data_IF_217828071403
#
_entry.id   IF_217828071403
#
_cell.length_a   1.000
_cell.length_b   1.000
_cell.length_c   1.000
_cell.angle_alpha   90.00
_cell.angle_beta   90.00
_cell.angle_gamma   90.00
#
_symmetry.space_group_name_H-M   'P 1'
#
loop_
_entity.id
_entity.type
_entity.pdbx_description
1 polymer ?
#
# COMPACT_ATOMS: atom_id res chain seq x y z
N UNK A 1 43.66 -21.80 -48.94
CA UNK A 1 43.75 -20.12 -50.10
C UNK A 1 42.29 -20.85 -50.69
N UNK A 2 41.32 -20.26 -49.58
CA UNK A 2 39.88 -20.32 -49.89
C UNK A 2 38.88 -19.35 -49.97
N UNK A 3 38.63 -18.50 -51.67
CA UNK A 3 38.10 -17.27 -51.57
C UNK A 3 36.50 -17.30 -51.06
N UNK A 4 36.55 -16.11 -49.97
CA UNK A 4 35.11 -16.13 -48.83
C UNK A 4 34.49 -15.06 -49.99
N UNK A 5 33.50 -16.09 -50.46
CA UNK A 5 32.13 -15.05 -51.21
C UNK A 5 31.25 -14.39 -50.67
N UNK A 6 31.91 -12.93 -50.33
CA UNK A 6 30.94 -12.19 -50.10
C UNK A 6 29.43 -12.37 -50.65
N UNK A 7 28.49 -12.54 -49.92
CA UNK A 7 26.77 -12.55 -50.39
C UNK A 7 26.60 -10.93 -50.40
N UNK A 8 26.49 -10.19 -51.27
CA UNK A 8 26.45 -9.19 -51.29
C UNK A 8 24.54 -9.03 -51.09
N UNK A 9 24.26 -8.46 -50.13
CA UNK A 9 22.80 -8.38 -49.50
C UNK A 9 22.42 -7.03 -50.99
N UNK A 10 21.71 -7.33 -51.81
CA UNK A 10 21.10 -6.46 -52.63
C UNK A 10 19.91 -5.76 -51.83
N UNK A 11 20.03 -4.61 -51.61
CA UNK A 11 19.33 -3.21 -50.85
C UNK A 11 18.20 -3.27 -52.12
N UNK A 12 16.49 -3.46 -51.70
CA UNK A 12 15.63 -3.71 -52.56
C UNK A 12 15.86 -1.55 -52.84
N UNK A 13 15.14 -1.82 -53.95
CA UNK A 13 14.97 -0.19 -54.69
C UNK A 13 14.03 0.50 -53.86
N UNK A 14 14.19 1.74 -54.08
CA UNK A 14 14.07 2.64 -53.19
C UNK A 14 12.54 3.07 -53.83
N UNK A 15 11.18 2.92 -52.93
CA UNK A 15 10.37 2.93 -53.15
C UNK A 15 9.56 1.69 -53.28
N UNK A 16 9.87 0.89 -53.15
CA UNK A 16 8.36 -0.41 -52.55
C UNK A 16 8.62 -0.69 -51.49
N UNK A 17 7.35 -0.62 -50.95
CA UNK A 17 6.86 -0.80 -49.43
C UNK A 17 7.66 -2.53 -49.30
N UNK A 18 8.31 -2.98 -48.17
CA UNK A 18 8.58 -4.14 -47.82
C UNK A 18 7.27 -5.06 -47.61
N UNK A 19 7.52 -5.66 -47.69
CA UNK A 19 6.37 -7.49 -47.53
C UNK A 19 5.48 -7.02 -46.16
N UNK A 20 6.61 -7.16 -45.43
CA UNK A 20 6.02 -6.82 -43.68
C UNK A 20 4.86 -5.62 -43.90
N UNK A 21 5.52 -4.32 -44.47
CA UNK A 21 4.21 -3.18 -44.47
C UNK A 21 3.41 -3.09 -45.10
N UNK A 22 3.76 -3.91 -46.55
CA UNK A 22 2.35 -4.50 -46.99
C UNK A 22 1.13 -5.26 -46.46
N UNK A 23 1.50 -6.28 -45.81
CA UNK A 23 0.75 -6.99 -45.02
C UNK A 23 0.04 -6.55 -43.84
N UNK A 24 0.78 -5.38 -43.35
CA UNK A 24 0.39 -4.19 -41.53
C UNK A 24 -0.58 -3.31 -42.28
N UNK A 25 -0.59 -3.29 -43.99
CA UNK A 25 -1.59 -1.88 -44.48
C UNK A 25 -2.73 -2.48 -44.81
N UNK A 26 -2.95 -4.15 -45.45
CA UNK A 26 -3.76 -4.80 -45.63
C UNK A 26 -4.31 -5.52 -44.69
N UNK A 27 -3.92 -5.70 -43.30
CA UNK A 27 -4.45 -5.84 -41.89
C UNK A 27 -4.94 -4.42 -42.06
N UNK A 28 -4.61 -3.43 -42.00
CA UNK A 28 -4.97 -2.07 -41.20
C UNK A 28 -6.46 -2.02 -42.21
N UNK A 29 -6.11 -2.32 -43.78
CA UNK A 29 -7.76 -1.91 -44.47
C UNK A 29 -8.46 -2.71 -43.95
N UNK A 30 -8.40 -4.63 -43.62
CA UNK A 30 -9.59 -5.22 -43.44
C UNK A 30 -9.81 -5.17 -42.37
N UNK A 31 -9.28 -4.09 -41.13
CA UNK A 31 -9.73 -4.24 -39.68
C UNK A 31 -10.72 -2.46 -40.02
N UNK A 32 -10.24 -1.53 -41.11
CA UNK A 32 -11.38 -0.68 -41.61
C UNK A 32 -12.20 -0.72 -42.05
N UNK A 33 -12.73 -2.21 -42.76
CA UNK A 33 -13.50 -2.15 -43.58
C UNK A 33 -14.69 -2.83 -42.61
N UNK A 34 -14.71 -3.60 -41.29
CA UNK A 34 -15.74 -3.46 -40.43
C UNK A 34 -15.80 -2.22 -39.48
N UNK A 35 -17.24 -2.42 -39.32
CA UNK A 35 -17.84 -1.43 -38.35
C UNK A 35 -17.56 -1.62 -37.07
N UNK A 36 -17.41 -0.61 -36.24
CA UNK A 36 -17.22 -0.56 -34.86
C UNK A 36 -18.15 -1.26 -34.16
N UNK A 37 -19.27 -1.68 -34.59
CA UNK A 37 -20.37 -2.65 -34.18
C UNK A 37 -19.90 -4.49 -34.48
N UNK A 38 -19.32 -4.32 -35.96
CA UNK A 38 -18.66 -5.93 -35.92
C UNK A 38 -17.93 -6.41 -35.18
N UNK A 39 -16.79 -5.01 -34.94
CA UNK A 39 -15.73 -5.16 -34.35
C UNK A 39 -16.13 -5.40 -32.57
N UNK A 40 -17.11 -4.63 -32.57
CA UNK A 40 -17.19 -5.67 -30.80
C UNK A 40 -17.98 -6.64 -30.84
N UNK A 41 -18.83 -6.97 -31.42
CA UNK A 41 -19.49 -8.36 -31.46
C UNK A 41 -19.37 -9.88 -32.16
N UNK A 42 -17.90 -9.56 -32.77
CA UNK A 42 -17.08 -10.28 -32.77
C UNK A 42 -15.70 -10.70 -31.84
N UNK A 43 -15.28 -9.34 -31.26
CA UNK A 43 -14.75 -9.71 -29.52
C UNK A 43 -15.83 -10.25 -28.46
N UNK A 44 -16.91 -9.24 -28.42
CA UNK A 44 -18.03 -10.23 -27.57
C UNK A 44 -18.58 -11.72 -27.77
N UNK A 45 -18.12 -12.26 -29.18
CA UNK A 45 -18.73 -13.67 -29.35
C UNK A 45 -17.25 -14.30 -28.74
N UNK A 46 -15.76 -13.96 -29.53
CA UNK A 46 -14.69 -14.62 -28.68
C UNK A 46 -14.67 -14.74 -27.31
N UNK A 47 -15.14 -13.49 -26.67
CA UNK A 47 -14.94 -13.35 -24.91
C UNK A 47 -15.81 -14.68 -24.74
N UNK A 48 -17.27 -15.18 -25.23
CA UNK A 48 -18.18 -15.76 -24.64
C UNK A 48 -17.96 -17.37 -25.06
N UNK A 49 -16.88 -17.72 -26.74
CA UNK A 49 -16.83 -18.65 -26.74
C UNK A 49 -15.15 -19.18 -26.14
N UNK A 50 -14.73 -18.24 -25.58
CA UNK A 50 -13.10 -18.62 -25.19
C UNK A 50 -13.54 -18.76 -23.30
N UNK A 51 -14.83 -18.57 -23.20
CA UNK A 51 -15.13 -18.70 -21.47
C UNK A 51 -15.55 -19.99 -21.74
N UNK A 52 -16.57 -20.53 -22.15
CA UNK A 52 -16.96 -21.85 -22.87
C UNK A 52 -16.03 -22.74 -22.38
N UNK A 53 -14.66 -22.32 -23.49
CA UNK A 53 -13.82 -23.64 -23.66
C UNK A 53 -12.57 -23.49 -22.06
N UNK A 54 -13.16 -22.80 -21.63
CA UNK A 54 -12.25 -22.43 -19.78
C UNK A 54 -10.79 -21.83 -20.69
N UNK A 55 -10.69 -21.29 -21.68
CA UNK A 55 -9.44 -20.70 -22.32
C UNK A 55 -9.00 -19.30 -22.11
N UNK A 56 -9.73 -18.94 -21.14
CA UNK A 56 -9.43 -17.15 -20.30
C UNK A 56 -9.22 -17.45 -18.76
N UNK A 57 -8.16 -16.86 -18.20
CA UNK A 57 -8.05 -16.47 -16.90
C UNK A 57 -8.90 -15.02 -16.32
N UNK A 58 -9.19 -14.59 -15.79
CA UNK A 58 -9.70 -13.27 -15.40
C UNK A 58 -8.90 -12.80 -14.63
N UNK A 59 -8.38 -11.43 -14.47
CA UNK A 59 -7.90 -10.66 -13.74
C UNK A 59 -8.34 -9.66 -12.82
N UNK A 60 -8.59 -10.15 -11.62
CA UNK A 60 -9.39 -8.50 -10.42
C UNK A 60 -8.89 -7.27 -10.86
N UNK A 61 -7.74 -7.23 -10.67
CA UNK A 61 -6.72 -6.19 -10.63
C UNK A 61 -7.46 -4.78 -11.91
N UNK A 62 -6.50 -5.71 -12.74
CA UNK A 62 -7.03 -5.01 -14.14
C UNK A 62 -8.86 -5.45 -14.96
N UNK A 63 -9.75 -5.82 -14.25
CA UNK A 63 -10.88 -6.08 -15.30
C UNK A 63 -10.85 -6.47 -16.58
N UNK A 64 -10.07 -8.10 -16.50
CA UNK A 64 -9.64 -8.39 -17.94
C UNK A 64 -9.40 -9.45 -17.87
N UNK A 65 -9.93 -10.24 -19.41
CA UNK A 65 -9.95 -12.06 -19.67
C UNK A 65 -8.90 -11.62 -20.12
N UNK A 66 -7.63 -12.52 -19.69
CA UNK A 66 -6.68 -12.76 -20.19
C UNK A 66 -6.60 -14.34 -21.18
N UNK A 67 -6.24 -14.76 -22.26
CA UNK A 67 -5.63 -15.74 -22.78
C UNK A 67 -4.96 -16.65 -20.95
N UNK A 68 -5.65 -18.43 -21.41
CA UNK A 68 -4.99 -19.28 -20.25
C UNK A 68 -3.75 -19.51 -20.71
N UNK A 69 -3.33 -19.58 -21.75
CA UNK A 69 -1.94 -20.02 -22.26
C UNK A 69 -0.89 -18.99 -21.39
N UNK A 70 0.03 -20.07 -20.65
CA UNK A 70 0.77 -19.50 -19.21
C UNK A 70 1.95 -18.32 -19.76
N UNK A 71 2.46 -18.22 -20.92
CA UNK A 71 3.15 -17.05 -21.60
C UNK A 71 2.33 -15.84 -21.68
N UNK A 72 1.15 -15.56 -21.92
CA UNK A 72 -0.21 -14.65 -21.88
C UNK A 72 0.10 -13.97 -20.42
N UNK A 73 -0.31 -15.17 -19.53
CA UNK A 73 -0.39 -14.87 -18.28
C UNK A 73 0.60 -14.18 -17.89
N UNK A 74 1.79 -14.70 -17.75
CA UNK A 74 3.03 -14.19 -16.98
C UNK A 74 3.38 -13.24 -18.05
N UNK A 75 3.29 -12.61 -19.20
CA UNK A 75 3.28 -11.49 -19.78
C UNK A 75 2.12 -10.35 -19.02
N UNK A 76 1.36 -10.73 -18.55
CA UNK A 76 0.30 -9.56 -18.20
C UNK A 76 0.46 -9.25 -17.13
N UNK A 77 0.71 -10.33 -15.83
CA UNK A 77 1.41 -10.00 -14.24
C UNK A 77 2.59 -8.91 -14.75
N UNK A 78 3.48 -9.34 -15.35
CA UNK A 78 4.49 -8.30 -15.47
C UNK A 78 4.62 -6.62 -16.22
N UNK A 79 3.15 -6.96 -16.90
CA UNK A 79 3.02 -5.41 -17.80
C UNK A 79 2.81 -4.25 -16.51
N UNK A 80 3.09 -3.48 -17.25
CA UNK A 80 2.94 -1.83 -16.25
C UNK A 80 1.54 -1.77 -16.12
N UNK A 81 0.63 -1.99 -16.97
CA UNK A 81 -0.62 -1.44 -16.16
C UNK A 81 -1.16 -2.60 -15.27
N UNK A 82 -0.88 -3.62 -15.10
CA UNK A 82 -1.07 -4.54 -14.28
C UNK A 82 -0.34 -4.38 -13.10
N UNK A 83 1.07 -3.75 -12.75
CA UNK A 83 1.52 -2.92 -11.66
C UNK A 83 0.97 -1.61 -10.68
N UNK A 84 0.51 -0.96 -11.83
CA UNK A 84 -0.51 0.04 -11.76
C UNK A 84 -1.66 -0.17 -11.17
N UNK A 85 -2.21 -0.72 -11.68
CA UNK A 85 -3.90 -1.40 -10.83
C UNK A 85 -3.50 -1.76 -9.80
N UNK A 86 -2.69 -3.04 -9.80
CA UNK A 86 -2.32 -3.60 -8.52
C UNK A 86 -2.00 -2.56 -7.26
N UNK A 87 -0.57 -2.07 -7.82
CA UNK A 87 -0.70 -0.20 -6.67
C UNK A 87 -1.83 0.05 -6.07
N UNK A 88 -2.67 0.68 -7.28
CA UNK A 88 -3.57 1.13 -6.79
C UNK A 88 -5.12 0.89 -6.06
N UNK A 89 -5.10 -0.70 -6.24
CA UNK A 89 -5.60 -1.14 -5.33
C UNK A 89 -5.19 -0.82 -3.62
N UNK A 90 -4.39 -1.46 -3.85
CA UNK A 90 -3.62 -1.21 -2.72
C UNK A 90 -3.26 -0.29 -1.57
N UNK A 91 -2.94 1.00 -2.25
CA UNK A 91 -3.56 2.53 -2.15
C UNK A 91 -5.06 2.74 -1.25
N UNK A 92 -5.64 2.38 -2.28
CA UNK A 92 -6.77 2.54 -1.87
C UNK A 92 -7.81 1.62 -0.69
N UNK A 93 -7.01 0.56 -0.64
CA UNK A 93 -7.30 -0.54 0.82
C UNK A 93 -6.61 0.56 1.83
N UNK A 94 -5.00 1.02 1.56
CA UNK A 94 -4.17 1.76 3.00
C UNK A 94 -5.12 3.18 3.10
N UNK A 95 -5.64 3.79 2.29
CA UNK A 95 -6.27 4.94 2.86
C UNK A 95 -7.68 5.08 3.02
N UNK A 96 -8.64 3.49 3.26
CA UNK A 96 -9.68 3.37 3.82
C UNK A 96 -8.93 3.01 5.15
N UNK A 97 -8.61 2.33 5.19
CA UNK A 97 -7.80 1.93 6.30
C UNK A 97 -7.73 3.15 7.42
N UNK A 98 -6.84 4.11 6.35
CA UNK A 98 -6.41 5.50 7.41
C UNK A 98 -7.88 5.99 8.13
N UNK A 99 -8.28 6.00 6.92
CA UNK A 99 -9.91 7.10 7.77
C UNK A 99 -10.78 6.06 8.59
N UNK A 100 -10.58 4.74 8.55
CA UNK A 100 -11.16 4.01 9.64
C UNK A 100 -10.61 4.31 11.09
N UNK A 101 -9.21 4.00 10.86
CA UNK A 101 -8.57 4.32 12.17
C UNK A 101 -8.33 5.59 13.02
N UNK A 102 -8.49 6.74 11.83
CA UNK A 102 -8.73 8.31 12.22
C UNK A 102 -10.17 8.25 13.15
N UNK A 103 -11.05 7.46 12.29
CA UNK A 103 -12.73 7.61 13.07
C UNK A 103 -12.66 7.17 14.84
N UNK A 104 -12.01 5.60 14.63
CA UNK A 104 -11.56 5.05 16.13
C UNK A 104 -10.60 5.75 17.29
N UNK A 105 -9.73 6.74 16.73
CA UNK A 105 -8.66 7.40 17.39
C UNK A 105 -9.72 8.45 17.58
N UNK A 106 -10.49 9.41 17.21
CA UNK A 106 -11.77 10.43 17.47
C UNK A 106 -12.29 9.99 18.59
N UNK A 107 -13.00 8.58 18.10
CA UNK A 107 -14.21 8.20 19.66
C UNK A 107 -13.36 7.49 20.51
N UNK A 108 -12.22 7.35 20.57
CA UNK A 108 -11.46 7.12 22.03
C UNK A 108 -11.29 8.53 22.52
N UNK A 109 -10.57 9.38 21.59
CA UNK A 109 -10.55 10.75 22.49
C UNK A 109 -11.68 11.01 23.10
N UNK A 110 -12.83 11.33 22.46
CA UNK A 110 -13.54 11.55 22.85
C UNK A 110 -14.52 11.19 23.99
N UNK A 111 -14.52 9.78 23.84
CA UNK A 111 -14.81 8.98 25.35
C UNK A 111 -14.01 8.94 26.14
N UNK A 112 -12.89 8.74 26.38
CA UNK A 112 -11.36 9.78 27.26
C UNK A 112 -12.04 10.91 27.73
N UNK A 113 -12.14 12.13 27.02
CA UNK A 113 -12.68 13.89 27.12
C UNK A 113 -14.36 13.41 28.28
N UNK A 114 -15.01 12.70 28.22
CA UNK A 114 -16.06 12.27 28.77
C UNK A 114 -16.08 11.92 29.94
N UNK A 115 -15.32 10.34 30.07
CA UNK A 115 -14.61 9.67 31.14
C UNK A 115 -14.07 10.96 31.77
N UNK A 116 -13.28 11.77 32.02
CA UNK A 116 -12.36 12.85 32.27
C UNK A 116 -13.27 13.84 32.97
N UNK A 117 -14.37 14.21 31.97
CA UNK A 117 -15.31 15.31 32.74
C UNK A 117 -16.11 14.27 33.79
N UNK A 118 -16.38 13.13 33.73
CA UNK A 118 -17.44 12.71 34.43
C UNK A 118 -16.62 12.36 36.16
N UNK A 119 -15.26 12.07 35.96
CA UNK A 119 -14.10 11.95 37.35
C UNK A 119 -14.27 13.64 37.74
N UNK A 120 -14.07 14.78 36.94
CA UNK A 120 -14.34 15.80 37.48
C UNK A 120 -15.07 15.95 38.45
N UNK A 121 -16.61 15.89 37.73
CA UNK A 121 -17.72 16.21 38.58
C UNK A 121 -18.00 15.29 39.52
N UNK A 122 -17.59 14.02 39.40
CA UNK A 122 -17.71 13.29 41.13
C UNK A 122 -16.48 14.02 41.85
N UNK A 123 -15.65 14.47 41.31
CA UNK A 123 -14.74 15.23 42.64
C UNK A 123 -15.14 16.31 42.89
N UNK A 124 -15.54 17.36 42.26
CA UNK A 124 -16.16 18.36 42.69
C UNK A 124 -17.06 18.29 43.36
N UNK A 125 -18.06 16.95 43.58
CA UNK A 125 -19.16 16.94 44.55
C UNK A 125 -20.49 17.34 44.25
N UNK A 126 -21.61 16.64 44.62
CA UNK A 126 -23.29 16.88 44.07
C UNK A 126 -23.59 18.41 45.00
N UNK A 127 -23.77 19.14 43.56
CA UNK A 127 -23.94 20.56 43.45
C UNK A 127 -23.13 21.27 42.86
N UNK A 128 -21.45 21.18 42.78
CA UNK A 128 -20.28 22.12 42.81
C UNK A 128 -20.73 21.98 40.91
N UNK A 129 -21.43 23.93 40.48
CA UNK A 129 -21.43 23.85 39.24
C UNK A 129 -19.50 23.70 38.79
N UNK A 130 -19.08 22.84 38.43
CA UNK A 130 -17.52 23.12 37.59
C UNK A 130 -17.83 24.17 36.74
N UNK A 131 -16.97 25.46 37.57
CA UNK A 131 -16.91 26.76 36.94
C UNK A 131 -16.64 26.71 35.54
N UNK A 132 -16.82 26.71 34.26
CA UNK A 132 -16.98 27.18 32.67
C UNK A 132 -15.76 27.87 32.99
N UNK A 133 -14.68 26.68 32.72
CA UNK A 133 -13.09 28.25 32.59
C UNK A 133 -13.64 29.33 32.03
N UNK A 134 -13.08 30.27 32.18
CA UNK A 134 -13.30 31.63 31.44
C UNK A 134 -13.21 31.27 30.19
N UNK A 135 -14.44 31.61 29.43
CA UNK A 135 -13.75 31.87 28.11
C UNK A 135 -14.34 33.11 27.17
N UNK A 136 -13.22 33.77 26.41
CA UNK A 136 -13.84 34.74 25.95
C UNK A 136 -14.03 34.75 24.49
N UNK A 137 -15.85 35.27 24.46
CA UNK A 137 -16.62 34.58 23.29
C UNK A 137 -16.31 36.32 22.26
N UNK A 138 -15.88 37.04 23.11
CA UNK A 138 -15.97 38.25 22.31
C UNK A 138 -14.80 39.50 22.74
N UNK A 139 -14.01 39.89 21.98
CA UNK A 139 -13.59 41.00 22.63
C UNK A 139 -14.06 42.17 23.88
N UNK A 140 -13.94 41.29 25.47
CA UNK A 140 -14.55 42.47 26.88
C UNK A 140 -15.45 41.17 26.58
N UNK A 141 -16.00 40.50 26.63
CA UNK A 141 -17.13 39.24 27.07
C UNK A 141 -16.39 38.25 27.41
N UNK A 142 -16.36 37.93 28.86
CA UNK A 142 -16.12 36.58 29.30
C UNK A 142 -16.88 36.00 29.91
N UNK A 143 -17.60 34.60 29.54
CA UNK A 143 -18.18 34.39 29.62
C UNK A 143 -18.38 32.86 30.51
N UNK A 144 -18.32 32.53 32.24
CA UNK A 144 -17.82 31.74 33.07
C UNK A 144 -16.45 32.12 34.21
N UNK A 145 -16.74 31.66 34.95
CA UNK A 145 -15.16 32.23 35.71
C UNK A 145 -15.67 33.00 37.04
N UNK A 146 -15.05 32.85 38.35
CA UNK A 146 -15.15 34.09 39.57
C UNK A 146 -13.49 34.40 38.26
N UNK A 147 -13.54 35.81 38.54
CA UNK A 147 -12.35 36.44 37.66
C UNK A 147 -11.42 35.68 38.22
N UNK A 148 -10.45 35.13 38.21
CA UNK A 148 -8.85 35.35 38.95
C UNK A 148 -7.96 36.42 39.08
N UNK A 149 -8.11 36.86 40.15
CA UNK A 149 -7.71 38.08 40.52
C UNK A 149 -6.31 38.43 39.60
N UNK A 150 -6.31 39.40 38.52
CA UNK A 150 -5.27 39.60 37.46
C UNK A 150 -3.80 39.38 38.34
N UNK A 151 -3.86 37.67 37.38
CA UNK A 151 -1.94 37.50 38.00
C UNK A 151 -0.81 38.60 37.74
N UNK A 152 -0.46 39.45 38.32
CA UNK A 152 0.79 40.93 38.25
C UNK A 152 1.84 40.49 37.05
N UNK A 153 1.56 40.84 35.74
CA UNK A 153 2.03 40.96 34.49
C UNK A 153 3.40 40.44 34.85
N UNK A 154 3.77 38.50 34.47
CA UNK A 154 5.07 38.26 34.63
C UNK A 154 6.28 38.97 35.32
N UNK A 155 7.64 38.88 35.38
CA UNK A 155 8.62 39.86 35.79
C UNK A 155 9.09 39.22 34.18
N UNK A 156 9.97 40.55 33.65
CA UNK A 156 10.43 40.83 32.24
C UNK A 156 11.34 39.22 32.45
N UNK A 157 11.19 38.78 31.18
CA UNK A 157 11.97 37.33 31.16
C UNK A 157 13.31 37.30 31.12
N UNK A 158 13.47 36.38 32.41
CA UNK A 158 14.90 36.65 32.16
C UNK A 158 15.12 35.01 31.89
N UNK A 159 16.26 35.42 30.49
CA UNK A 159 16.48 34.19 29.78
C UNK A 159 17.26 32.70 31.12
N UNK A 160 16.65 31.80 30.82
CA UNK A 160 17.60 30.59 31.70
C UNK A 160 18.97 30.87 31.74
N UNK A 161 19.35 30.51 33.06
CA UNK A 161 21.10 30.60 32.70
C UNK A 161 21.17 29.14 31.70
N UNK A 162 22.71 29.13 30.91
CA UNK A 162 22.70 28.09 29.94
C UNK A 162 22.58 26.92 30.74
N UNK A 163 22.11 25.76 30.73
CA UNK A 163 22.23 24.65 30.88
C UNK A 163 24.04 23.98 31.34
N UNK A 164 24.25 23.16 32.12
CA UNK A 164 25.56 22.73 32.52
C UNK A 164 26.09 21.97 31.33
N UNK A 165 27.05 21.80 31.03
CA UNK A 165 27.43 21.06 30.20
C UNK A 165 27.66 19.79 30.56
N UNK A 166 26.89 18.78 29.62
CA UNK A 166 26.26 17.64 29.82
C UNK A 166 27.64 16.73 30.82
N UNK A 167 27.77 16.33 31.38
CA UNK A 167 28.76 15.25 31.97
C UNK A 167 29.04 14.09 31.26
N UNK A 168 30.12 13.59 30.30
CA UNK A 168 30.67 12.95 29.68
C UNK A 168 30.16 11.78 30.15
N UNK A 169 29.35 10.86 29.55
CA UNK A 169 28.37 9.81 30.60
C UNK A 169 29.49 8.34 30.19
N UNK A 170 30.20 7.82 30.26
CA UNK A 170 31.21 6.82 29.03
C UNK A 170 29.61 5.75 29.55
N UNK A 171 29.55 4.96 28.61
CA UNK A 171 28.81 3.79 28.25
C UNK A 171 28.09 3.15 28.69
N UNK A 172 26.42 3.81 28.79
CA UNK A 172 25.75 3.29 29.56
C UNK A 172 24.96 2.11 29.02
N UNK A 173 24.81 0.64 29.29
CA UNK A 173 24.29 -0.36 28.94
C UNK A 173 22.84 -0.44 28.99
N UNK A 174 21.91 -0.45 28.11
CA UNK A 174 20.51 -0.55 29.13
C UNK A 174 20.03 -1.67 29.02
N UNK A 175 19.74 -1.86 30.22
CA UNK A 175 19.09 -3.38 30.60
C UNK A 175 17.56 -3.12 30.69
N UNK A 176 16.78 -3.49 29.68
CA UNK A 176 15.33 -3.80 29.81
C UNK A 176 14.87 -4.61 31.09
N UNK A 177 14.22 -4.27 32.26
CA UNK A 177 13.50 -5.37 32.90
C UNK A 177 11.90 -5.42 33.03
N UNK A 178 11.56 -6.52 32.50
CA UNK A 178 10.23 -6.77 32.10
C UNK A 178 10.31 -7.91 33.03
N UNK A 179 8.92 -7.68 34.55
CA UNK A 179 9.13 -8.77 35.24
C UNK A 179 10.60 -9.83 36.20
N UNK A 180 10.02 -10.95 36.42
CA UNK A 180 11.08 -11.35 37.20
C UNK A 180 12.47 -12.23 36.19
N UNK A 181 11.80 -11.97 35.06
CA UNK A 181 12.95 -12.64 33.94
C UNK A 181 13.92 -11.05 33.62
N UNK A 182 15.17 -11.48 33.34
CA UNK A 182 16.15 -10.47 33.02
C UNK A 182 16.57 -11.28 31.71
N UNK A 183 16.22 -10.62 30.59
CA UNK A 183 16.72 -10.39 29.39
C UNK A 183 17.64 -10.19 29.17
N UNK A 184 18.84 -10.12 28.48
CA UNK A 184 20.61 -9.52 28.04
C UNK A 184 20.35 -10.01 27.20
N UNK A 185 20.25 -8.83 26.30
CA UNK A 185 20.37 -8.86 24.69
C UNK A 185 21.84 -9.60 23.78
N UNK A 186 21.91 -10.14 23.59
CA UNK A 186 23.72 -10.30 23.03
C UNK A 186 24.27 -9.48 22.24
N UNK A 187 25.20 -9.15 22.90
CA UNK A 187 25.76 -8.00 22.27
C UNK A 187 26.30 -7.53 20.65
N UNK A 188 25.39 -7.65 19.67
CA UNK A 188 25.72 -7.57 18.22
C UNK A 188 26.89 -6.76 17.91
N UNK A 189 28.08 -7.41 17.61
CA UNK A 189 29.41 -7.07 16.63
C UNK A 189 28.70 -7.18 15.34
N UNK A 190 28.93 -5.65 14.75
CA UNK A 190 29.09 -5.84 13.24
C UNK A 190 29.84 -6.24 12.36
N UNK A 191 29.63 -7.41 11.99
CA UNK A 191 30.84 -8.22 11.11
C UNK A 191 30.20 -8.59 9.60
N UNK A 192 29.78 -8.02 9.01
CA UNK A 192 29.51 -8.06 8.05
C UNK A 192 30.47 -8.90 7.09
N UNK A 193 30.34 -10.30 6.35
CA UNK A 193 30.37 -10.32 5.05
C UNK A 193 29.71 -11.25 4.23
N UNK A 194 29.32 -10.83 3.14
CA UNK A 194 29.16 -11.52 1.97
C UNK A 194 29.28 -12.94 1.94
N UNK A 195 28.05 -13.90 2.41
CA UNK A 195 28.13 -15.55 0.94
C UNK A 195 26.86 -15.78 1.42
N UNK A 196 26.55 -16.40 0.16
CA UNK A 196 25.13 -17.40 -0.29
C UNK A 196 24.95 -18.99 0.81
N UNK A 197 23.94 -18.42 1.47
CA UNK A 197 23.69 -19.65 1.75
C UNK A 197 22.47 -20.50 1.85
N UNK A 198 21.89 -21.00 0.58
CA UNK A 198 20.78 -21.95 0.54
C UNK A 198 20.42 -22.39 1.52
N UNK A 199 19.48 -21.90 2.52
CA UNK A 199 18.86 -22.96 3.73
C UNK A 199 17.84 -23.54 3.23
N UNK A 200 17.43 -25.25 3.12
CA UNK A 200 17.15 -25.88 3.20
C UNK A 200 15.97 -25.50 3.55
N UNK A 201 14.35 -25.50 3.78
CA UNK A 201 13.05 -25.39 4.23
C UNK A 201 12.63 -26.72 4.30
N UNK A 202 12.18 -27.12 5.44
CA UNK A 202 11.97 -28.36 5.17
C UNK A 202 10.50 -28.68 5.05
N UNK A 203 9.93 -28.88 3.75
CA UNK A 203 8.55 -28.98 3.21
C UNK A 203 7.51 -29.08 4.08
N UNK A 204 6.71 -28.69 4.35
CA UNK A 204 5.43 -29.08 4.60
C UNK A 204 4.68 -29.86 3.60
N UNK A 205 4.34 -31.05 4.54
CA UNK A 205 3.69 -32.30 3.90
C UNK A 205 2.30 -31.96 4.33
N UNK A 206 1.62 -30.87 3.53
CA UNK A 206 0.10 -31.40 3.50
C UNK A 206 -0.26 -30.86 2.51
N UNK A 207 -0.87 -32.46 1.87
CA UNK A 207 -1.17 -32.54 0.80
C UNK A 207 -2.64 -31.58 0.61
N UNK A 208 -2.48 -30.82 -0.67
CA UNK A 208 -4.03 -30.02 -0.63
C UNK A 208 -4.87 -30.35 -0.51
N UNK A 209 -5.65 -30.72 0.09
CA UNK A 209 -7.17 -31.23 -0.28
C UNK A 209 -7.64 -30.67 -1.31
N UNK A 210 -7.73 -31.18 -2.70
CA UNK A 210 -8.57 -30.85 -3.71
C UNK A 210 -9.96 -30.57 -3.56
N UNK A 211 -10.71 -29.63 -4.04
CA UNK A 211 -12.13 -28.98 -3.41
C UNK A 211 -12.22 -29.82 -4.24
N UNK A 212 -13.90 -30.11 -3.84
CA UNK A 212 -14.93 -31.47 -4.13
C UNK A 212 -14.96 -31.30 -5.31
N UNK A 213 -15.42 -30.34 -6.22
CA UNK A 213 -15.67 -30.24 -7.36
C UNK A 213 -14.52 -31.13 -8.37
N UNK A 214 -13.35 -30.80 -7.73
CA UNK A 214 -12.41 -31.41 -8.79
C UNK A 214 -12.53 -32.74 -8.79
N UNK A 215 -13.07 -33.65 -7.41
CA UNK A 215 -12.99 -35.42 -7.63
C UNK A 215 -14.51 -35.89 -8.05
N UNK A 216 -15.04 -35.01 -8.82
CA UNK A 216 -16.14 -35.43 -10.03
C UNK A 216 -15.62 -35.73 -11.18
N UNK A 217 -14.50 -35.68 -11.39
CA UNK A 217 -14.33 -35.48 -13.07
C UNK A 217 -13.57 -36.65 -13.24
N UNK A 218 -13.27 -37.20 -12.79
CA UNK A 218 -12.28 -38.19 -12.61
C UNK A 218 -12.63 -39.69 -12.20
N UNK A 219 -14.00 -40.15 -12.41
CA UNK A 219 -14.58 -41.34 -12.08
C UNK A 219 -15.53 -41.07 -13.14
#
# INVERSE_FOLDING_TARGET
MDPTAATESASPPAGQPSDAEVRRVRQRRRLARKTPEQRRHLQQYQRRHNEKDERLYYCDYCDLFISSRHKTWMTHLRSARHIDAFQSYYNLVAHVESVWLSEIHREVELARGREAQRLQQRAAGRGATTPLAAQQVAPGIVVGGVGVPSRPPPPPYQPPPPPPPPPLLAGSSVTVRVGPTTWVPPAASPTWPVAAAVADVPAPSSSPELPEWQRRRTS
#
